data_IF_544527536985
#
_entry.id   IF_544527536985
#
_cell.length_a   1.000
_cell.length_b   1.000
_cell.length_c   1.000
_cell.angle_alpha   90.00
_cell.angle_beta   90.00
_cell.angle_gamma   90.00
#
_symmetry.space_group_name_H-M   'P 1'
#
loop_
_entity.id
_entity.type
_entity.pdbx_description
1 polymer ?
#
# COMPACT_ATOMS: atom_id res chain seq x y z
N UNK A 1 2.25 -7.81 -11.05
CA UNK A 1 1.31 -8.82 -9.90
C UNK A 1 1.78 -10.45 -9.28
N UNK A 2 2.40 -11.26 -9.97
CA UNK A 2 2.68 -12.84 -9.43
C UNK A 2 4.03 -12.22 -8.62
N UNK A 3 5.05 -11.29 -8.71
CA UNK A 3 6.10 -11.16 -7.75
C UNK A 3 5.16 -10.08 -6.72
N UNK A 4 4.36 -9.39 -6.42
CA UNK A 4 3.73 -8.61 -5.41
C UNK A 4 3.17 -9.98 -4.19
N UNK A 5 2.33 -10.98 -5.11
CA UNK A 5 1.42 -11.80 -4.74
C UNK A 5 2.39 -13.09 -3.74
N UNK A 6 3.44 -13.45 -4.51
CA UNK A 6 4.76 -14.47 -4.08
C UNK A 6 5.45 -13.53 -3.03
N UNK A 7 5.65 -12.19 -2.93
CA UNK A 7 6.35 -11.36 -1.98
C UNK A 7 5.41 -11.50 -0.44
N UNK A 8 4.15 -11.44 -0.84
CA UNK A 8 2.78 -11.37 0.20
C UNK A 8 2.79 -12.88 0.81
N UNK A 9 3.27 -13.68 0.06
CA UNK A 9 2.92 -14.80 0.85
C UNK A 9 4.17 -15.73 1.42
N UNK A 10 5.19 -14.52 1.06
CA UNK A 10 6.75 -15.23 1.74
C UNK A 10 6.67 -13.82 3.17
N UNK A 11 5.55 -13.29 3.37
CA UNK A 11 5.60 -12.94 4.62
C UNK A 11 5.96 -13.24 5.75
N UNK A 12 6.74 -13.48 6.60
CA UNK A 12 6.60 -13.91 8.13
C UNK A 12 6.07 -13.28 9.07
N UNK A 13 4.72 -14.19 9.34
CA UNK A 13 3.50 -13.42 9.65
C UNK A 13 2.55 -14.63 9.78
N UNK A 14 1.83 -15.10 11.16
CA UNK A 14 0.91 -15.89 11.59
C UNK A 14 0.17 -15.63 10.08
N UNK A 15 -0.17 -16.93 9.93
CA UNK A 15 -1.19 -16.52 8.60
C UNK A 15 -2.99 -16.79 9.18
N UNK A 16 -3.02 -17.16 10.34
CA UNK A 16 -4.21 -16.79 10.98
C UNK A 16 -4.48 -15.15 11.27
N UNK A 17 -3.61 -14.82 11.41
CA UNK A 17 -3.73 -13.69 12.00
C UNK A 17 -3.60 -12.12 10.05
N UNK A 18 -3.16 -13.49 8.90
CA UNK A 18 -3.79 -12.27 7.33
C UNK A 18 -4.77 -12.84 7.03
N UNK A 19 -5.29 -11.74 6.28
CA UNK A 19 -6.08 -11.91 5.32
C UNK A 19 -5.59 -11.15 4.10
N UNK A 20 -5.70 -11.90 3.03
CA UNK A 20 -5.29 -11.47 1.70
C UNK A 20 -5.79 -10.74 0.46
N UNK A 21 -6.35 -9.56 0.28
CA UNK A 21 -7.32 -9.56 -0.86
C UNK A 21 -6.36 -9.03 -1.81
N UNK A 22 -6.91 -9.72 -2.95
CA UNK A 22 -6.67 -9.16 -4.17
C UNK A 22 -7.91 -8.45 -4.74
N UNK A 23 -7.57 -7.30 -4.96
CA UNK A 23 -8.40 -6.40 -5.71
C UNK A 23 -8.01 -6.12 -7.09
N UNK A 24 -8.79 -6.49 -7.83
CA UNK A 24 -8.41 -6.51 -9.57
C UNK A 24 -9.65 -5.87 -10.38
N UNK A 25 -9.14 -4.86 -10.98
CA UNK A 25 -10.25 -4.41 -11.68
C UNK A 25 -9.42 -4.11 -13.68
N UNK A 26 -8.64 -5.23 -13.69
CA UNK A 26 -7.93 -5.37 -15.26
C UNK A 26 -8.81 -6.13 -15.93
N UNK A 27 -8.76 -5.52 -17.60
CA UNK A 27 -9.56 -5.86 -18.35
C UNK A 27 -8.58 -6.90 -19.44
N UNK A 28 -7.54 -7.35 -18.89
CA UNK A 28 -6.33 -8.12 -19.66
C UNK A 28 -6.12 -9.26 -19.07
N UNK A 29 -4.97 -9.60 -19.66
CA UNK A 29 -4.46 -11.39 -19.09
C UNK A 29 -3.76 -11.21 -17.22
N UNK A 30 -4.04 -9.96 -17.01
CA UNK A 30 -3.79 -9.39 -15.60
C UNK A 30 -4.66 -10.22 -15.00
N UNK A 31 -6.10 -10.55 -15.03
CA UNK A 31 -7.13 -11.15 -14.37
C UNK A 31 -6.52 -12.89 -14.13
N UNK A 32 -6.21 -13.54 -15.61
CA UNK A 32 -5.92 -14.83 -15.40
C UNK A 32 -4.77 -14.98 -14.39
N UNK A 33 -3.91 -14.05 -14.55
CA UNK A 33 -2.74 -14.16 -13.32
C UNK A 33 -3.13 -14.37 -11.77
N UNK A 34 -3.99 -13.66 -11.46
CA UNK A 34 -4.57 -13.09 -10.27
C UNK A 34 -5.43 -14.42 -9.88
N UNK A 35 -5.92 -15.02 -11.04
CA UNK A 35 -7.43 -15.86 -10.39
C UNK A 35 -6.21 -17.61 -10.05
N UNK A 36 -5.01 -17.06 -10.86
CA UNK A 36 -3.97 -18.52 -10.77
C UNK A 36 -3.49 -18.62 -9.62
N UNK A 37 -2.63 -17.05 -9.05
CA UNK A 37 -1.98 -16.85 -8.15
C UNK A 37 -3.23 -16.77 -6.73
N UNK A 38 -4.15 -16.69 -6.80
CA UNK A 38 -5.36 -16.86 -6.07
C UNK A 38 -5.89 -18.12 -5.44
N UNK A 39 -5.57 -18.98 -6.95
CA UNK A 39 -5.59 -20.70 -6.40
C UNK A 39 -4.77 -21.12 -5.45
N UNK A 40 -3.19 -20.92 -5.90
CA UNK A 40 -1.88 -21.12 -4.80
C UNK A 40 -2.03 -20.61 -3.47
N UNK A 41 -2.63 -19.62 -3.29
CA UNK A 41 -2.78 -19.05 -2.00
C UNK A 41 -3.73 -19.59 -1.05
N UNK A 42 -5.20 -19.79 -2.03
CA UNK A 42 -6.06 -21.36 -1.29
C UNK A 42 -5.64 -22.12 -0.98
N UNK A 43 -4.65 -23.35 -1.82
CA UNK A 43 -4.24 -24.77 -1.68
C UNK A 43 -2.87 -24.46 -0.61
N UNK A 44 -2.19 -23.52 -0.66
CA UNK A 44 -1.45 -22.91 0.56
C UNK A 44 -1.93 -22.31 1.85
N UNK A 45 -3.39 -22.48 2.41
CA UNK A 45 -4.19 -22.57 3.01
C UNK A 45 -3.82 -20.87 3.93
N UNK A 46 -4.12 -19.68 2.98
CA UNK A 46 -4.37 -18.88 3.11
C UNK A 46 -6.14 -18.22 3.39
N UNK A 47 -6.18 -17.40 4.10
CA UNK A 47 -7.24 -16.53 3.88
C UNK A 47 -7.35 -15.61 2.95
N UNK A 48 -7.62 -15.77 1.68
CA UNK A 48 -7.63 -15.23 0.69
C UNK A 48 -8.84 -15.07 -0.01
N UNK A 49 -9.02 -13.65 -0.79
CA UNK A 49 -10.25 -13.25 -1.85
C UNK A 49 -9.78 -12.79 -2.76
N UNK A 50 -10.22 -13.06 -3.90
CA UNK A 50 -10.00 -12.13 -5.04
C UNK A 50 -11.16 -11.20 -5.29
N UNK A 51 -11.33 -9.92 -5.27
CA UNK A 51 -12.01 -9.01 -5.56
C UNK A 51 -12.09 -8.66 -7.24
N UNK A 52 -12.68 -9.07 -7.97
CA UNK A 52 -12.82 -8.41 -9.43
C UNK A 52 -13.54 -7.58 -10.04
N UNK A 53 -13.91 -6.26 -10.29
CA UNK A 53 -14.82 -5.12 -10.49
C UNK A 53 -15.26 -5.15 -11.88
N UNK A 54 -16.33 -5.36 -12.36
CA UNK A 54 -17.13 -5.17 -13.66
C UNK A 54 -16.80 -3.57 -13.70
N UNK A 55 -16.80 -2.61 -13.31
CA UNK A 55 -16.82 -1.19 -13.44
C UNK A 55 -15.53 -0.62 -12.86
N UNK A 56 -15.03 0.16 -13.02
CA UNK A 56 -14.05 1.13 -12.44
C UNK A 56 -14.43 2.11 -11.55
N UNK A 57 -15.46 1.97 -11.16
CA UNK A 57 -15.89 3.57 -10.64
C UNK A 57 -15.12 3.70 -9.49
N UNK A 58 -14.32 4.96 -9.42
CA UNK A 58 -13.69 5.64 -8.01
C UNK A 58 -12.15 5.17 -8.52
N UNK A 59 -12.04 4.22 -9.38
CA UNK A 59 -10.92 3.79 -9.69
C UNK A 59 -9.84 3.06 -8.30
N UNK A 60 -8.93 3.05 -7.94
CA UNK A 60 -7.75 2.59 -6.87
C UNK A 60 -8.96 3.10 -5.55
N UNK A 61 -9.83 4.16 -5.65
CA UNK A 61 -10.37 4.59 -4.16
C UNK A 61 -11.51 3.59 -4.05
N UNK A 62 -12.27 3.66 -5.29
CA UNK A 62 -13.21 2.35 -5.31
C UNK A 62 -12.78 1.11 -4.84
N UNK A 63 -11.98 0.52 -5.37
CA UNK A 63 -11.59 -0.61 -4.87
C UNK A 63 -11.40 -1.21 -3.76
N UNK A 64 -10.50 0.17 -3.23
CA UNK A 64 -10.05 0.19 -1.53
C UNK A 64 -11.43 -0.01 -0.53
N UNK A 65 -12.17 0.88 -0.82
CA UNK A 65 -13.66 0.68 -0.42
C UNK A 65 -14.52 -0.45 -0.25
N UNK A 66 -14.61 -0.75 -2.03
CA UNK A 66 -15.57 -2.24 -2.00
C UNK A 66 -14.58 -3.16 -1.10
N UNK A 67 -13.26 -3.32 -1.19
CA UNK A 67 -12.06 -4.27 -0.07
C UNK A 67 -12.25 -4.22 1.29
N UNK A 68 -12.73 -2.97 1.75
CA UNK A 68 -13.43 -2.57 3.11
C UNK A 68 -14.46 -3.55 3.57
N UNK A 69 -15.19 -3.95 2.56
CA UNK A 69 -16.65 -4.39 2.64
C UNK A 69 -17.01 -6.04 3.59
N UNK A 70 -15.72 -6.84 3.06
CA UNK A 70 -15.10 -7.93 3.47
C UNK A 70 -13.93 -8.31 4.20
N UNK A 71 -13.06 -6.65 4.43
CA UNK A 71 -11.74 -6.74 5.39
C UNK A 71 -12.18 -7.27 6.88
N UNK A 72 -11.46 -8.11 6.96
CA UNK A 72 -11.80 -8.58 8.55
C UNK A 72 -10.71 -8.12 9.63
N UNK A 73 -9.51 -7.67 9.25
CA UNK A 73 -8.38 -6.93 9.85
C UNK A 73 -8.35 -6.01 10.38
N UNK A 74 -7.93 -5.76 11.66
CA UNK A 74 -7.92 -4.24 12.29
C UNK A 74 -7.13 -3.17 11.50
N UNK A 75 -6.32 -4.10 11.26
CA UNK A 75 -5.10 -2.92 10.32
C UNK A 75 -5.13 -3.46 8.75
N UNK A 76 -4.92 -2.57 8.14
CA UNK A 76 -5.02 -2.69 6.81
C UNK A 76 -3.90 -2.06 5.56
N UNK A 77 -3.03 -3.52 5.32
CA UNK A 77 -1.44 -3.17 4.43
C UNK A 77 -2.02 -2.99 3.00
N UNK A 78 -1.39 -1.37 2.47
CA UNK A 78 -1.82 -1.31 0.73
C UNK A 78 -0.44 -1.75 0.46
N UNK A 79 -0.49 -2.50 -0.90
CA UNK A 79 0.28 -2.49 -1.88
C UNK A 79 -0.06 -2.57 -3.26
N UNK A 80 0.74 -1.45 -4.01
CA UNK A 80 0.21 -1.55 -5.24
C UNK A 80 1.38 -3.17 -5.96
N UNK A 81 0.63 -3.45 -7.26
CA UNK A 81 1.35 -4.26 -7.96
C UNK A 81 2.86 -4.57 -8.38
N UNK A 82 3.43 -3.61 -8.51
CA UNK A 82 4.73 -2.84 -8.18
C UNK A 82 5.85 -3.05 -7.51
N UNK A 83 5.27 -2.95 -6.18
CA UNK A 83 5.54 -3.41 -4.66
C UNK A 83 6.40 -4.80 -4.46
N UNK A 84 7.73 -4.63 -3.76
CA UNK A 84 7.91 -6.22 -3.25
C UNK A 84 8.16 -6.12 -1.87
N UNK A 85 7.60 -6.38 -0.88
CA UNK A 85 7.83 -5.79 0.61
C UNK A 85 8.66 -7.17 0.99
N UNK A 86 9.64 -6.44 1.82
CA UNK A 86 10.52 -7.56 2.39
C UNK A 86 9.61 -8.51 3.41
N UNK A 87 9.99 -10.16 3.68
CA UNK A 87 9.34 -10.57 5.02
C UNK A 87 9.03 -10.16 6.29
N UNK A 88 10.12 -9.82 6.18
CA UNK A 88 9.83 -9.46 7.90
C UNK A 88 9.16 -7.79 8.08
N UNK A 89 8.89 -6.88 7.36
CA UNK A 89 8.02 -5.84 7.13
C UNK A 89 6.75 -5.60 8.44
N UNK A 90 5.82 -6.52 8.45
CA UNK A 90 5.01 -6.48 9.41
C UNK A 90 5.51 -6.43 10.49
N UNK A 91 6.57 -6.93 10.91
CA UNK A 91 7.30 -7.13 12.06
C UNK A 91 7.68 -5.57 12.89
N UNK A 92 8.33 -4.85 11.33
CA UNK A 92 8.63 -3.75 11.79
C UNK A 92 8.00 -2.57 11.88
N UNK A 93 6.43 -2.96 11.51
CA UNK A 93 5.34 -1.98 11.64
C UNK A 93 4.60 -2.21 12.31
N UNK A 94 3.91 -3.35 12.92
CA UNK A 94 2.82 -3.68 13.12
C UNK A 94 3.18 -3.05 14.97
N UNK A 95 4.09 -2.82 15.65
CA UNK A 95 4.23 -2.59 16.97
C UNK A 95 4.05 -1.12 17.52
N UNK A 96 3.68 0.18 16.00
CA UNK A 96 3.85 0.93 16.60
C UNK A 96 2.16 1.16 16.79
N UNK A 97 1.10 0.73 16.12
CA UNK A 97 -0.26 0.15 16.44
C UNK A 97 -0.61 0.47 18.06
N UNK A 98 0.34 -0.30 19.09
CA UNK A 98 -0.09 -0.26 20.27
C UNK A 98 -0.38 1.23 21.25
N UNK A 99 0.39 2.13 20.48
CA UNK A 99 -0.52 3.70 20.66
C UNK A 99 -1.79 3.79 19.55
N UNK A 100 -3.09 3.50 20.82
CA UNK A 100 -4.49 3.47 20.23
C UNK A 100 -4.57 4.69 19.01
N UNK A 101 -3.60 5.94 18.99
CA UNK A 101 -4.28 6.98 18.06
C UNK A 101 -3.48 6.91 17.12
N UNK A 102 -2.38 5.73 16.88
CA UNK A 102 -1.67 5.87 15.55
C UNK A 102 -2.84 4.98 14.54
N UNK A 103 -3.03 6.03 13.44
CA UNK A 103 -3.77 5.82 12.43
C UNK A 103 -2.99 5.31 11.01
N UNK A 104 -1.98 5.62 11.01
CA UNK A 104 -1.15 5.03 9.79
C UNK A 104 0.61 4.71 10.07
N UNK A 105 1.24 3.77 9.86
CA UNK A 105 2.49 3.40 9.64
C UNK A 105 2.90 3.85 8.25
N UNK A 106 3.96 3.98 7.75
CA UNK A 106 3.94 4.41 6.31
C UNK A 106 5.58 4.09 6.60
N UNK A 107 6.60 2.84 5.36
CA UNK A 107 7.59 2.83 4.94
C UNK A 107 7.74 3.71 3.62
N UNK A 108 9.67 4.10 3.89
CA UNK A 108 9.83 4.38 2.55
C UNK A 108 10.07 3.58 1.75
N UNK A 109 9.94 4.16 0.74
CA UNK A 109 9.81 3.76 -1.08
C UNK A 109 11.51 3.39 -1.17
N UNK A 110 11.72 2.06 -1.61
CA UNK A 110 12.86 2.26 -2.64
C UNK A 110 12.94 1.64 -3.84
N UNK A 111 13.65 1.38 -4.50
CA UNK A 111 13.82 0.89 -5.87
C UNK A 111 14.74 -0.24 -6.48
N UNK A 112 14.10 -0.87 -7.16
CA UNK A 112 14.83 -2.20 -7.85
C UNK A 112 15.46 -2.26 -8.68
N UNK A 113 14.74 -1.36 -9.57
CA UNK A 113 15.71 -1.39 -11.22
C UNK A 113 16.15 0.12 -11.30
N UNK A 114 16.81 1.06 -10.17
CA UNK A 114 17.11 2.32 -10.62
C UNK A 114 18.12 2.39 -11.51
N UNK A 115 19.20 1.45 -11.30
CA UNK A 115 20.52 1.41 -12.67
C UNK A 115 19.84 0.84 -13.85
N UNK A 116 18.59 0.79 -14.27
CA UNK A 116 18.38 -0.05 -15.53
C UNK A 116 18.61 0.77 -16.37
N UNK A 117 18.39 2.35 -16.23
CA UNK A 117 18.59 3.38 -17.09
C UNK A 117 18.40 5.16 -16.80
N UNK A 118 18.73 5.92 -17.90
CA UNK A 118 18.48 7.14 -17.56
C UNK A 118 18.18 7.57 -16.67
N UNK A 119 16.15 7.30 -17.10
CA UNK A 119 15.28 7.56 -16.91
C UNK A 119 14.90 7.30 -15.09
N UNK A 120 15.17 5.74 -15.17
CA UNK A 120 15.29 5.28 -13.95
C UNK A 120 15.69 5.95 -12.75
N UNK A 121 16.94 6.42 -13.19
CA UNK A 121 17.99 7.15 -12.19
C UNK A 121 17.27 8.00 -11.32
N UNK A 122 16.81 9.14 -12.52
CA UNK A 122 16.30 10.38 -12.50
C UNK A 122 14.78 10.55 -11.64
N UNK A 123 14.09 9.52 -11.85
CA UNK A 123 12.95 9.13 -11.70
C UNK A 123 13.37 8.64 -9.79
N UNK A 124 14.07 7.81 -9.32
CA UNK A 124 14.89 7.36 -8.30
C UNK A 124 15.51 8.83 -7.25
N UNK A 125 16.17 9.54 -7.66
CA UNK A 125 16.69 10.81 -7.60
C UNK A 125 14.79 11.26 -6.69
N UNK A 126 14.37 11.69 -7.40
CA UNK A 126 13.27 12.46 -7.10
C UNK A 126 12.52 12.26 -6.12
N UNK A 127 11.97 10.98 -6.33
CA UNK A 127 11.33 9.88 -5.49
C UNK A 127 12.32 9.75 -4.11
N UNK A 128 13.63 10.22 -3.93
CA UNK A 128 14.28 9.68 -3.02
C UNK A 128 14.60 10.80 -2.37
N UNK A 129 14.32 12.56 -2.63
CA UNK A 129 13.84 13.61 -2.30
C UNK A 129 12.63 13.73 -1.50
N UNK A 130 11.84 12.84 -2.06
CA UNK A 130 10.22 12.87 -1.42
C UNK A 130 9.94 12.28 0.05
N UNK A 131 10.49 11.06 -0.30
CA UNK A 131 10.66 10.54 0.59
C UNK A 131 11.46 10.23 1.75
N UNK A 132 13.03 10.12 1.59
CA UNK A 132 13.99 10.80 2.38
C UNK A 132 13.91 12.23 3.14
N UNK A 133 13.98 13.39 2.48
CA UNK A 133 13.78 14.61 2.93
C UNK A 133 12.37 15.08 3.38
N UNK A 134 11.67 15.14 2.59
CA UNK A 134 10.34 15.80 2.35
C UNK A 134 9.81 14.98 3.77
N UNK A 135 9.41 13.87 3.42
CA UNK A 135 8.34 13.12 4.41
C UNK A 135 9.02 13.08 5.67
N UNK A 136 10.38 12.70 5.65
CA UNK A 136 11.22 12.28 7.08
C UNK A 136 10.71 13.85 7.83
N UNK A 137 11.07 15.08 6.99
CA UNK A 137 11.05 16.58 7.10
C UNK A 137 9.74 16.39 7.87
N UNK A 138 8.65 16.64 7.45
CA UNK A 138 7.44 16.47 7.74
C UNK A 138 7.00 15.77 9.23
N UNK A 139 6.96 14.55 9.04
CA UNK A 139 6.85 13.72 9.96
C UNK A 139 7.73 13.95 11.17
N UNK A 140 8.77 14.25 11.26
CA UNK A 140 9.49 14.74 12.49
C UNK A 140 9.58 16.03 13.39
N UNK A 141 9.01 17.00 11.98
CA UNK A 141 8.30 18.33 13.01
C UNK A 141 7.32 17.91 13.05
N UNK A 142 6.69 17.15 13.22
CA UNK A 142 4.96 17.11 13.76
C UNK A 142 4.11 18.03 12.91
N UNK A 143 4.69 18.18 11.41
CA UNK A 143 3.82 18.71 10.65
C UNK A 143 2.66 17.40 9.92
N UNK A 144 1.70 17.76 9.17
CA UNK A 144 0.89 16.71 8.24
C UNK A 144 1.78 16.11 7.23
N UNK A 145 1.70 15.28 7.11
CA UNK A 145 2.11 14.30 5.80
C UNK A 145 1.00 13.26 5.55
N UNK A 146 1.13 13.21 4.01
CA UNK A 146 0.26 12.41 3.19
C UNK A 146 0.70 10.64 3.61
N UNK A 147 -0.02 9.61 3.98
CA UNK A 147 -0.05 8.31 3.06
C UNK A 147 0.28 8.22 1.26
N UNK A 148 0.87 7.84 0.89
CA UNK A 148 1.62 7.79 -0.38
C UNK A 148 0.74 6.37 -1.08
N UNK A 149 -0.82 6.04 -1.16
CA UNK A 149 -1.37 5.54 -1.75
C UNK A 149 -1.13 3.84 -1.25
N UNK A 150 1.02 3.60 -0.69
CA UNK A 150 1.07 2.29 -0.92
C UNK A 150 2.07 2.15 0.11
N UNK A 151 2.27 0.84 0.36
CA UNK A 151 3.28 0.31 0.88
C UNK A 151 3.45 1.22 2.45
N UNK A 152 2.05 1.07 3.18
CA UNK A 152 2.19 1.49 4.40
C UNK A 152 0.57 0.85 5.43
N UNK A 153 0.71 0.62 6.30
CA UNK A 153 -0.52 0.05 7.53
C UNK A 153 -1.58 1.39 7.46
N UNK A 154 -2.80 0.73 7.72
CA UNK A 154 -3.80 1.89 7.99
C UNK A 154 -4.52 1.09 9.10
N UNK A 155 -4.80 1.97 10.40
CA UNK A 155 -5.70 1.34 10.95
C UNK A 155 -6.93 1.34 10.64
N UNK A 156 -8.34 0.25 10.56
CA UNK A 156 -9.04 0.31 9.94
C UNK A 156 -10.34 1.67 11.08
N UNK A 157 -10.29 1.52 12.10
CA UNK A 157 -10.94 2.41 12.75
C UNK A 157 -10.42 3.96 12.25
N UNK A 158 -9.53 4.10 12.02
CA UNK A 158 -9.04 5.54 11.52
C UNK A 158 -9.81 5.78 9.81
N UNK A 159 -9.48 4.86 9.33
CA UNK A 159 -10.08 4.93 7.78
C UNK A 159 -11.83 5.44 8.14
N UNK A 160 -12.54 4.56 9.08
CA UNK A 160 -13.86 4.65 9.25
C UNK A 160 -14.13 5.87 9.55
N UNK A 161 -13.31 6.37 11.29
CA UNK A 161 -13.72 7.48 11.88
C UNK A 161 -13.67 8.73 10.56
N UNK A 162 -12.40 8.73 9.60
CA UNK A 162 -12.57 10.00 8.70
C UNK A 162 -13.23 9.95 7.84
N UNK A 163 -14.35 8.92 7.62
CA UNK A 163 -15.42 8.86 6.04
C UNK A 163 -14.82 8.24 4.82
N UNK A 164 -13.94 7.02 5.31
CA UNK A 164 -13.29 6.02 4.00
C UNK A 164 -12.81 6.85 2.93
N UNK A 165 -12.34 5.93 2.04
CA UNK A 165 -12.13 6.51 0.84
C UNK A 165 -12.70 7.59 0.20
N UNK A 166 -12.43 8.35 -0.78
CA UNK A 166 -13.83 9.13 -1.39
C UNK A 166 -12.95 9.21 -2.95
N UNK A 167 -13.51 8.95 -3.49
CA UNK A 167 -13.42 8.90 -5.37
C UNK A 167 -13.95 10.27 -5.98
N UNK A 168 -14.27 11.27 -5.01
CA UNK A 168 -14.92 12.65 -5.95
C UNK A 168 -13.52 13.62 -5.75
N UNK A 169 -12.13 13.17 -5.79
CA UNK A 169 -10.92 13.93 -5.15
C UNK A 169 -10.07 13.18 -6.15
N UNK A 170 -8.57 14.03 -6.59
CA UNK A 170 -7.94 13.72 -7.50
C UNK A 170 -6.87 12.74 -6.75
N UNK A 171 -6.72 12.84 -5.44
CA UNK A 171 -6.01 12.24 -4.43
C UNK A 171 -6.57 11.57 -3.90
N UNK A 172 -6.67 10.72 -3.33
CA UNK A 172 -7.95 9.36 -2.68
C UNK A 172 -6.99 9.36 -1.11
N UNK A 173 -5.82 9.21 -1.26
CA UNK A 173 -4.46 9.05 -0.40
C UNK A 173 -4.31 10.14 0.52
N UNK A 174 -4.13 11.32 -0.21
CA UNK A 174 -3.83 12.07 0.15
C UNK A 174 -4.68 13.34 0.93
N UNK A 175 -6.42 13.23 0.23
CA UNK A 175 -7.51 13.35 0.92
C UNK A 175 -7.97 12.92 2.40
N UNK A 176 -7.87 11.30 2.16
CA UNK A 176 -8.09 10.53 3.45
C UNK A 176 -6.87 10.72 4.82
N UNK A 177 -5.77 11.25 4.33
CA UNK A 177 -4.70 11.14 5.15
C UNK A 177 -4.77 12.63 5.80
N UNK A 178 -5.41 13.98 4.99
CA UNK A 178 -5.60 14.96 6.02
C UNK A 178 -7.02 14.85 6.62
N UNK A 179 -7.78 14.73 6.31
CA UNK A 179 -8.90 14.02 7.10
C UNK A 179 -8.92 13.57 8.69
N UNK A 180 -7.90 12.27 8.31
CA UNK A 180 -7.51 11.58 9.44
C UNK A 180 -6.77 12.58 10.69
N UNK A 181 -5.82 13.08 10.05
CA UNK A 181 -4.99 14.01 10.95
C UNK A 181 -5.89 15.51 11.33
N UNK A 182 -6.77 15.68 11.04
CA UNK A 182 -7.74 16.77 11.63
C UNK A 182 -8.45 16.62 12.40
N UNK A 183 -8.80 15.02 12.42
CA UNK A 183 -9.46 13.95 13.30
C UNK A 183 -8.21 13.55 14.65
N UNK A 184 -7.06 14.03 14.60
CA UNK A 184 -6.04 13.70 15.58
C UNK A 184 -5.45 12.23 15.34
N UNK A 185 -5.67 11.44 14.60
CA UNK A 185 -4.89 10.01 13.93
C UNK A 185 -3.52 10.97 14.02
N UNK A 186 -2.70 9.99 14.40
CA UNK A 186 -1.10 10.08 14.33
C UNK A 186 -0.97 9.22 13.31
N UNK A 187 0.21 9.76 12.50
CA UNK A 187 1.08 9.11 11.60
C UNK A 187 2.46 8.86 11.63
N UNK A 188 2.81 7.74 11.30
CA UNK A 188 4.34 7.68 11.44
C UNK A 188 4.92 7.48 9.96
N UNK A 189 5.98 7.77 9.98
CA UNK A 189 6.95 7.33 8.84
C UNK A 189 8.39 6.95 9.28
N UNK A 190 8.50 5.76 8.48
CA UNK A 190 9.56 4.78 8.90
C UNK A 190 10.40 4.78 7.78
N UNK A 191 11.59 6.07 7.70
CA UNK A 191 12.67 6.41 6.59
C UNK A 191 13.50 5.26 6.93
N UNK A 192 14.08 4.61 7.49
CA UNK A 192 14.68 3.39 7.48
C UNK A 192 14.21 1.93 7.12
N UNK A 193 12.77 1.85 7.10
CA UNK A 193 12.18 0.67 6.63
C UNK A 193 12.44 0.68 5.24
N UNK A 194 12.36 -0.25 4.09
CA UNK A 194 12.28 0.29 3.20
C UNK A 194 11.39 -0.71 1.98
N UNK A 195 10.28 -0.08 1.32
CA UNK A 195 9.32 -1.23 0.61
C UNK A 195 9.83 -0.96 -0.77
N UNK A 196 10.89 -2.05 -1.35
CA UNK A 196 11.04 -1.89 -2.93
C UNK A 196 10.05 -1.87 -3.79
N UNK A 197 9.79 -1.12 -4.74
CA UNK A 197 9.42 -0.88 -5.85
C UNK A 197 9.90 -1.39 -7.36
N UNK A 198 9.25 -1.03 -8.16
CA UNK A 198 9.56 -1.00 -9.66
C UNK A 198 9.46 0.24 -10.49
N UNK A 199 10.66 0.79 -10.97
CA UNK A 199 10.35 2.38 -11.53
C UNK A 199 9.87 1.83 -12.83
N UNK A 200 9.03 2.59 -13.43
CA UNK A 200 8.60 2.63 -15.25
C UNK A 200 10.13 2.95 -16.23
N UNK A 201 10.09 1.90 -16.64
CA UNK A 201 11.32 1.46 -17.52
C UNK A 201 11.72 2.50 -18.84
N UNK A 202 10.81 2.95 -19.08
CA UNK A 202 10.08 3.69 -20.43
C UNK A 202 9.44 5.00 -20.10
N UNK A 203 9.17 5.97 -20.97
CA UNK A 203 8.06 6.69 -21.13
C UNK A 203 6.81 6.44 -21.34
N UNK A 204 6.42 5.74 -22.10
CA UNK A 204 4.97 5.19 -21.84
C UNK A 204 4.64 5.04 -20.38
N UNK A 205 5.15 4.35 -20.00
CA UNK A 205 4.98 3.42 -18.39
C UNK A 205 4.91 4.55 -17.49
N UNK A 206 5.77 5.37 -17.47
CA UNK A 206 5.77 7.09 -17.20
C UNK A 206 4.75 7.89 -17.13
N UNK A 207 3.91 8.04 -18.36
CA UNK A 207 2.71 8.71 -18.38
C UNK A 207 1.45 8.28 -17.84
#
# INVERSE_FOLDING_TARGET
VRRLIKAVSNLDYPKDCLQIQILDDSIDETKEICEEEYQKLLDSGFDVELIHRKDRVGYKAGALENGMESAKGDYIYILDADFVPDSDVLHKMIHFFTDDRVGMVQTRWGHINKSYSILTRVQALFLDGHHAVEQTARSRSGRFFNFNGTAGILRKSAIIDSGGWQHDTICEDLDLSYRAQMKRWKFIYLVDVVTPAELPPNMDGFK
#
